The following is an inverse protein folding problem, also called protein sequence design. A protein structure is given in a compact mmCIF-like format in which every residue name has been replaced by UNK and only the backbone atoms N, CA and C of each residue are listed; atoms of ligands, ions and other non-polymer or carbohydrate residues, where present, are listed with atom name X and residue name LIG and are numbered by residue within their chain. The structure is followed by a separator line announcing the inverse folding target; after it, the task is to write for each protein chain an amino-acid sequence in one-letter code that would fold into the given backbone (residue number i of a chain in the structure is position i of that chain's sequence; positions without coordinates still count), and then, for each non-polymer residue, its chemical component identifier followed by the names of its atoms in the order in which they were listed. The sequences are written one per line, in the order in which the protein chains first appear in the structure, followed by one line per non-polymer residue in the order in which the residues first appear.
data_IF_739718995311
#
_entry.id   IF_739718995311
#
_cell.length_a   1.000
_cell.length_b   1.000
_cell.length_c   1.000
_cell.angle_alpha   90.00
_cell.angle_beta   90.00
_cell.angle_gamma   90.00
#
_symmetry.space_group_name_H-M   'P 1'
#
loop_
_entity.id
_entity.type
_entity.pdbx_description
1 polymer ?
#
# COMPACT_ATOMS: atom_id res chain seq x y z
N UNK A 1 38.46 -3.51 -45.00
CA UNK A 1 37.73 -3.17 -44.18
C UNK A 1 36.05 -3.21 -43.63
N UNK A 2 35.77 -4.67 -43.44
CA UNK A 2 34.67 -5.13 -43.20
C UNK A 2 34.42 -4.85 -41.93
N UNK A 3 33.13 -4.27 -41.65
CA UNK A 3 32.08 -4.02 -40.78
C UNK A 3 31.29 -4.92 -40.32
N UNK A 4 31.39 -5.79 -39.55
CA UNK A 4 30.65 -6.95 -39.13
C UNK A 4 29.44 -6.39 -38.44
N UNK A 5 28.33 -6.32 -38.91
CA UNK A 5 26.89 -5.73 -37.96
C UNK A 5 26.64 -7.03 -37.27
N UNK A 6 26.84 -7.00 -35.98
CA UNK A 6 26.17 -8.24 -34.85
C UNK A 6 24.50 -8.04 -34.82
N UNK A 7 23.97 -8.63 -35.20
CA UNK A 7 22.52 -9.02 -35.20
C UNK A 7 22.24 -10.01 -34.13
N UNK A 8 21.54 -8.84 -32.67
CA UNK A 8 21.08 -9.83 -31.69
C UNK A 8 20.32 -10.32 -32.05
N UNK A 9 19.88 -11.71 -32.65
CA UNK A 9 18.81 -12.00 -32.44
C UNK A 9 18.06 -12.08 -31.14
N UNK A 10 17.09 -10.93 -30.77
CA UNK A 10 16.15 -11.08 -29.75
C UNK A 10 15.24 -12.72 -30.12
N UNK A 11 15.83 -14.05 -29.36
CA UNK A 11 14.63 -14.94 -29.00
C UNK A 11 13.39 -14.12 -28.41
N UNK A 12 12.51 -13.67 -29.41
CA UNK A 12 10.83 -13.15 -28.71
C UNK A 12 10.31 -14.97 -28.47
N UNK A 13 10.05 -14.96 -27.09
CA UNK A 13 9.69 -16.45 -26.46
C UNK A 13 8.32 -15.72 -26.91
N UNK A 14 6.89 -16.22 -27.39
CA UNK A 14 5.61 -15.31 -27.35
C UNK A 14 4.99 -15.60 -26.32
N UNK A 15 5.29 -14.21 -25.38
CA UNK A 15 4.25 -14.00 -24.79
C UNK A 15 2.69 -13.70 -25.36
N UNK A 16 1.91 -15.22 -25.03
CA UNK A 16 0.55 -15.02 -25.87
C UNK A 16 -0.35 -13.78 -25.13
N UNK A 17 -0.81 -12.74 -26.10
CA UNK A 17 -1.99 -12.26 -25.84
C UNK A 17 -3.04 -13.23 -26.09
N UNK A 18 -3.85 -13.96 -24.84
CA UNK A 18 -4.81 -14.74 -25.71
C UNK A 18 -5.93 -13.66 -25.43
N UNK A 19 -6.66 -13.46 -26.40
CA UNK A 19 -8.07 -12.61 -26.23
C UNK A 19 -8.86 -13.73 -27.07
N UNK A 20 -9.78 -14.54 -26.07
CA UNK A 20 -11.11 -15.57 -26.58
C UNK A 20 -12.12 -15.03 -25.21
N UNK A 21 -13.40 -14.54 -25.57
CA UNK A 21 -14.15 -14.51 -24.97
C UNK A 21 -14.53 -12.89 -24.29
N UNK A 22 -13.85 -12.06 -24.44
CA UNK A 22 -14.11 -10.62 -24.00
C UNK A 22 -13.34 -10.19 -22.83
N UNK A 23 -12.28 -10.66 -22.40
CA UNK A 23 -11.11 -10.67 -21.50
C UNK A 23 -9.91 -10.91 -22.01
N UNK A 24 -9.15 -9.67 -22.13
CA UNK A 24 -7.30 -9.43 -22.38
C UNK A 24 -6.62 -9.66 -21.39
N UNK A 25 -5.76 -10.88 -21.35
CA UNK A 25 -5.08 -11.14 -20.33
C UNK A 25 -3.73 -11.45 -20.89
N UNK A 26 -2.77 -11.56 -19.83
CA UNK A 26 -0.76 -11.82 -20.33
C UNK A 26 -1.06 -12.89 -19.04
N UNK A 27 -0.16 -13.90 -19.14
CA UNK A 27 0.30 -14.74 -18.40
C UNK A 27 2.09 -14.80 -17.85
N UNK A 28 2.05 -14.18 -16.91
CA UNK A 28 3.62 -14.54 -16.73
C UNK A 28 3.86 -15.89 -16.23
N UNK A 29 5.67 -16.37 -16.41
CA UNK A 29 6.10 -17.63 -16.38
C UNK A 29 6.11 -17.84 -15.23
N UNK A 30 5.82 -19.25 -14.05
CA UNK A 30 5.85 -19.06 -13.11
C UNK A 30 7.26 -19.05 -12.33
N UNK A 31 7.37 -18.23 -11.56
CA UNK A 31 9.05 -18.19 -10.29
C UNK A 31 9.69 -17.02 -11.51
N UNK A 32 9.07 -17.17 -12.35
CA UNK A 32 10.45 -16.48 -13.70
C UNK A 32 10.34 -14.73 -13.55
N UNK A 33 11.32 -13.77 -12.92
CA UNK A 33 11.42 -12.33 -12.70
C UNK A 33 11.39 -12.05 -13.63
N UNK A 34 11.84 -12.55 -15.06
CA UNK A 34 12.41 -11.96 -16.24
C UNK A 34 10.58 -11.49 -17.05
N UNK A 35 10.48 -12.93 -16.84
CA UNK A 35 8.74 -12.45 -17.41
C UNK A 35 7.89 -11.81 -17.21
N UNK A 36 8.15 -11.58 -15.55
CA UNK A 36 6.91 -10.75 -15.17
C UNK A 36 7.32 -9.28 -15.26
N UNK A 37 8.52 -8.94 -15.50
CA UNK A 37 9.17 -7.48 -16.06
C UNK A 37 8.70 -7.81 -17.73
N UNK A 38 9.51 -8.26 -18.39
CA UNK A 38 8.84 -8.10 -19.90
C UNK A 38 6.94 -8.38 -19.79
N UNK A 39 6.10 -8.75 -19.11
CA UNK A 39 5.33 -8.92 -19.07
C UNK A 39 4.09 -7.30 -18.75
N UNK A 40 5.04 -7.05 -17.71
CA UNK A 40 4.41 -5.56 -16.88
C UNK A 40 4.84 -4.82 -18.65
N UNK A 41 6.13 -4.57 -19.00
CA UNK A 41 6.59 -3.99 -20.07
C UNK A 41 5.71 -3.91 -21.31
N UNK A 42 5.01 -5.03 -21.32
CA UNK A 42 4.40 -5.12 -22.84
C UNK A 42 2.66 -4.20 -22.47
N UNK A 43 2.40 -4.91 -20.98
CA UNK A 43 1.42 -4.35 -20.54
C UNK A 43 1.01 -2.66 -20.89
N UNK A 44 1.91 -2.14 -20.49
CA UNK A 44 2.07 -0.96 -20.55
C UNK A 44 2.27 -0.10 -21.79
N UNK A 45 2.22 -0.77 -22.88
CA UNK A 45 2.57 -0.67 -24.34
C UNK A 45 1.25 -0.96 -24.80
N UNK A 46 0.11 -2.04 -24.53
CA UNK A 46 -0.90 -1.91 -24.90
C UNK A 46 -2.06 -1.62 -24.29
N UNK A 47 -1.62 -0.61 -23.02
CA UNK A 47 -2.62 -0.04 -22.28
C UNK A 47 -2.49 1.46 -21.74
N UNK A 48 -1.86 2.02 -22.66
CA UNK A 48 -1.30 3.79 -22.56
C UNK A 48 -2.40 4.24 -22.40
N UNK A 49 -3.31 4.09 -23.36
CA UNK A 49 -4.65 4.61 -24.03
C UNK A 49 -5.38 4.70 -22.28
N UNK A 50 -6.22 5.57 -21.71
CA UNK A 50 -6.63 5.80 -20.69
C UNK A 50 -8.39 5.42 -20.75
N UNK A 51 -8.77 4.97 -22.19
CA UNK A 51 -10.07 4.52 -22.45
C UNK A 51 -9.63 2.83 -22.66
N UNK A 52 -8.50 2.09 -22.87
CA UNK A 52 -8.14 1.10 -22.98
C UNK A 52 -9.02 0.21 -22.14
N UNK A 53 -9.44 -1.21 -22.80
CA UNK A 53 -10.21 -2.30 -21.97
C UNK A 53 -9.54 -2.23 -21.07
N UNK A 54 -9.44 -3.43 -20.00
CA UNK A 54 -9.04 -3.72 -18.83
C UNK A 54 -8.18 -4.82 -19.40
N UNK A 55 -6.92 -4.91 -19.05
CA UNK A 55 -5.73 -5.93 -19.29
C UNK A 55 -5.42 -6.63 -17.82
N UNK A 56 -6.05 -7.95 -17.94
CA UNK A 56 -5.50 -8.54 -16.97
C UNK A 56 -4.13 -9.04 -17.24
N UNK A 57 -2.76 -8.94 -15.76
CA UNK A 57 -1.85 -10.30 -15.97
C UNK A 57 -1.51 -10.99 -14.93
N UNK A 58 -1.97 -12.30 -15.40
CA UNK A 58 -2.26 -13.42 -14.28
C UNK A 58 -1.09 -13.70 -14.07
N UNK A 59 -0.38 -13.54 -12.47
CA UNK A 59 1.12 -14.53 -11.74
C UNK A 59 0.90 -15.01 -11.07
N UNK A 60 1.06 -16.26 -11.61
CA UNK A 60 1.43 -18.13 -11.12
C UNK A 60 1.85 -17.84 -9.56
N UNK A 61 1.78 -18.66 -8.62
CA UNK A 61 2.00 -18.93 -7.67
C UNK A 61 3.85 -19.09 -7.87
N UNK A 62 4.76 -18.51 -7.37
CA UNK A 62 6.24 -18.35 -7.59
C UNK A 62 6.78 -17.51 -6.61
N UNK A 63 8.16 -17.40 -6.69
CA UNK A 63 8.84 -15.96 -6.11
C UNK A 63 9.73 -15.58 -7.13
N UNK A 64 9.34 -14.75 -7.55
CA UNK A 64 9.84 -13.78 -8.37
C UNK A 64 10.76 -12.51 -7.81
N UNK A 65 12.02 -13.32 -7.93
CA UNK A 65 12.85 -11.86 -7.21
C UNK A 65 13.88 -11.06 -7.76
N UNK A 66 13.34 -10.23 -8.16
CA UNK A 66 14.14 -8.91 -8.46
C UNK A 66 15.26 -8.33 -8.30
N UNK A 67 15.91 -8.96 -7.36
CA UNK A 67 17.05 -8.85 -6.83
C UNK A 67 17.37 -7.20 -6.47
N UNK A 68 18.22 -6.64 -6.86
CA UNK A 68 17.87 -5.01 -6.44
C UNK A 68 17.60 -3.92 -7.13
N UNK A 69 17.17 -4.68 -8.73
CA UNK A 69 15.58 -4.18 -9.23
C UNK A 69 15.13 -3.06 -8.40
N UNK A 70 14.76 -2.08 -8.37
CA UNK A 70 13.43 -1.09 -8.18
C UNK A 70 13.00 -0.28 -8.89
N UNK A 71 11.56 0.34 -8.30
CA UNK A 71 11.06 1.30 -9.04
C UNK A 71 10.48 0.90 -10.41
N UNK A 72 10.03 -0.94 -10.42
CA UNK A 72 9.16 -1.62 -11.75
C UNK A 72 8.18 -0.60 -12.02
N UNK A 73 8.06 0.66 -13.16
CA UNK A 73 7.14 1.18 -12.89
C UNK A 73 6.23 0.66 -13.62
N UNK A 74 4.87 1.05 -13.65
CA UNK A 74 3.80 0.70 -14.31
C UNK A 74 3.12 1.95 -14.75
N UNK A 75 2.71 1.84 -15.90
CA UNK A 75 2.52 3.08 -16.79
C UNK A 75 1.22 2.58 -17.42
N UNK A 76 0.65 1.38 -17.92
CA UNK A 76 -0.39 0.81 -18.12
C UNK A 76 -1.64 1.65 -17.64
N UNK A 77 -2.63 2.07 -18.20
CA UNK A 77 -3.87 2.60 -17.13
C UNK A 77 -4.67 1.05 -17.87
N UNK A 78 -5.73 1.14 -16.66
CA UNK A 78 -6.87 -0.18 -16.68
C UNK A 78 -6.10 -1.36 -16.27
N UNK A 79 -4.93 -1.65 -15.88
CA UNK A 79 -3.83 -2.66 -15.59
C UNK A 79 -4.44 -3.37 -14.53
N UNK A 80 -4.92 -4.50 -14.64
CA UNK A 80 -4.90 -5.39 -13.24
C UNK A 80 -3.89 -6.83 -13.01
N UNK A 81 -3.26 -6.51 -11.46
CA UNK A 81 -1.99 -7.90 -11.28
C UNK A 81 -2.84 -8.22 -10.65
N UNK A 82 -3.01 -9.72 -10.82
CA UNK A 82 -3.82 -11.05 -10.44
C UNK A 82 -2.75 -12.44 -9.79
N UNK A 83 -2.33 -12.63 -8.71
CA UNK A 83 -1.76 -13.35 -8.21
C UNK A 83 -2.84 -14.57 -8.60
N UNK A 84 -2.24 -16.11 -8.33
CA UNK A 84 -2.44 -16.78 -8.23
C UNK A 84 -3.41 -17.05 -6.32
N UNK A 85 -2.27 -16.94 -5.81
CA UNK A 85 -2.75 -16.70 -4.15
C UNK A 85 -1.80 -15.55 -3.40
N UNK A 86 -2.47 -14.94 -2.24
CA UNK A 86 -1.66 -13.85 -1.64
C UNK A 86 -0.35 -14.51 -1.21
N UNK A 87 -0.20 -15.74 -0.56
CA UNK A 87 0.99 -16.49 0.29
C UNK A 87 1.58 -17.22 -0.98
N UNK A 88 1.09 -17.41 -2.02
CA UNK A 88 1.93 -18.14 -3.31
C UNK A 88 2.80 -17.23 -4.24
N UNK A 89 1.68 -16.03 -4.63
CA UNK A 89 2.87 -15.21 -5.69
C UNK A 89 3.73 -14.69 -4.63
N UNK A 90 4.81 -14.48 -4.85
CA UNK A 90 5.19 -13.48 -4.51
C UNK A 90 6.66 -12.57 -4.94
N UNK A 91 6.00 -11.73 -5.13
CA UNK A 91 7.33 -10.42 -5.36
C UNK A 91 8.48 -9.64 -5.10
N UNK A 92 9.58 -9.93 -4.95
CA UNK A 92 10.50 -9.62 -4.02
C UNK A 92 11.62 -8.66 -4.90
N UNK A 93 12.37 -7.87 -3.66
CA UNK A 93 13.56 -7.16 -3.61
C UNK A 93 14.77 -6.85 -2.87
N UNK A 94 15.63 -6.89 -3.09
CA UNK A 94 16.54 -6.37 -1.85
C UNK A 94 17.15 -5.27 -2.60
N UNK A 95 16.92 -4.07 -2.59
CA UNK A 95 18.23 -2.91 -2.58
C UNK A 95 19.16 -2.85 -1.73
N UNK A 96 20.03 -2.07 -1.99
CA UNK A 96 20.93 -2.04 -1.23
C UNK A 96 20.89 -0.92 -0.22
N UNK A 97 21.49 -1.20 1.49
CA UNK A 97 21.23 0.12 2.38
C UNK A 97 21.52 1.61 1.82
N UNK A 98 22.62 1.08 1.06
CA UNK A 98 23.59 2.61 0.75
C UNK A 98 22.09 3.66 -0.41
N UNK A 99 21.36 2.55 -0.78
CA UNK A 99 19.98 3.38 -1.49
C UNK A 99 18.87 3.43 -1.24
N UNK A 100 18.49 3.34 0.62
CA UNK A 100 17.83 3.21 1.06
C UNK A 100 17.52 4.87 1.09
N UNK A 101 16.08 4.83 0.60
CA UNK A 101 14.80 6.12 0.02
C UNK A 101 13.39 5.83 -0.06
N UNK A 102 12.80 6.70 0.23
CA UNK A 102 11.04 6.45 -0.01
C UNK A 102 10.81 7.11 -1.66
N UNK A 103 11.82 7.40 -2.00
CA UNK A 103 11.45 7.67 -3.47
C UNK A 103 12.57 6.28 -4.55
N UNK A 104 13.41 5.73 -4.06
CA UNK A 104 14.13 4.79 -5.00
C UNK A 104 14.23 3.24 -4.26
N UNK A 105 13.40 2.79 -3.59
CA UNK A 105 13.72 1.50 -3.32
C UNK A 105 12.27 0.75 -3.31
N UNK A 106 11.12 1.65 -3.82
CA UNK A 106 10.32 0.64 -4.05
C UNK A 106 10.23 -0.69 -4.99
N UNK A 107 9.37 -1.70 -4.87
CA UNK A 107 9.40 -2.83 -5.80
C UNK A 107 8.66 -2.37 -7.41
N UNK A 108 7.43 -1.92 -6.90
CA UNK A 108 6.84 -1.22 -7.89
C UNK A 108 6.28 0.05 -7.84
N UNK A 109 6.43 0.38 -8.73
CA UNK A 109 5.97 2.24 -8.97
C UNK A 109 4.73 2.45 -10.27
N UNK A 110 3.70 2.74 -9.42
CA UNK A 110 2.18 2.67 -10.24
C UNK A 110 2.43 4.08 -10.65
N UNK A 111 2.05 4.06 -11.96
CA UNK A 111 1.99 5.00 -12.73
C UNK A 111 0.46 5.60 -13.53
N UNK A 112 -0.18 4.18 -13.86
CA UNK A 112 -1.35 3.85 -14.39
C UNK A 112 -2.84 4.48 -13.77
N UNK A 113 -3.59 4.74 -14.30
CA UNK A 113 -4.96 4.94 -13.49
C UNK A 113 -5.67 3.76 -13.89
N UNK A 114 -6.61 3.87 -12.52
CA UNK A 114 -7.73 2.35 -12.46
C UNK A 114 -6.84 1.22 -12.42
N UNK A 115 -5.52 1.04 -11.44
CA UNK A 115 -4.83 -0.20 -10.97
C UNK A 115 -5.25 -1.07 -10.55
N UNK A 116 -5.56 -1.97 -10.85
CA UNK A 116 -5.61 -3.22 -9.60
C UNK A 116 -5.28 -4.34 -9.12
N UNK A 117 -5.07 -4.76 -7.87
CA UNK A 117 -4.11 -5.54 -7.80
C UNK A 117 -4.53 -6.64 -6.53
N UNK A 118 -4.36 -8.15 -7.04
CA UNK A 118 -5.16 -8.89 -6.28
C UNK A 118 -4.23 -10.66 -5.69
N UNK A 119 -4.31 -10.60 -4.78
CA UNK A 119 -4.37 -11.60 -4.30
C UNK A 119 -2.50 -12.48 -4.33
N UNK A 120 -1.55 -11.41 -3.62
CA UNK A 120 -0.34 -11.66 -4.28
C UNK A 120 0.71 -10.92 -3.09
N UNK A 121 1.71 -11.22 -2.59
CA UNK A 121 2.84 -10.90 -2.08
C UNK A 121 3.73 -9.84 -2.29
N UNK A 122 3.80 -8.47 -1.96
CA UNK A 122 5.46 -7.65 -1.99
C UNK A 122 6.32 -7.77 -1.00
N UNK A 123 7.60 -7.82 -0.93
CA UNK A 123 8.38 -8.55 0.00
C UNK A 123 9.31 -7.26 -0.14
N UNK A 124 9.69 -6.73 0.43
CA UNK A 124 10.91 -5.59 0.53
C UNK A 124 11.93 -5.95 1.43
N UNK A 125 13.20 -6.51 0.54
CA UNK A 125 13.68 -6.92 1.90
C UNK A 125 15.19 -6.28 2.42
N UNK A 126 15.49 -4.81 1.97
CA UNK A 126 16.08 -3.68 2.39
C UNK A 126 16.57 -4.70 4.09
N UNK A 127 18.05 -4.60 4.03
CA UNK A 127 18.55 -4.58 5.08
C UNK A 127 18.46 -3.72 6.48
N UNK A 128 16.89 -3.42 6.76
CA UNK A 128 16.41 -2.48 7.92
C UNK A 128 17.05 -2.13 9.21
N UNK A 129 17.24 -3.39 9.86
CA UNK A 129 18.11 -2.89 11.04
C UNK A 129 19.67 -2.63 10.77
N UNK A 130 20.51 -3.22 9.71
CA UNK A 130 21.69 -3.17 9.90
C UNK A 130 22.14 -1.70 8.37
N UNK A 131 20.85 -0.82 7.91
CA UNK A 131 20.80 0.39 7.56
C UNK A 131 21.79 1.51 7.34
N UNK A 132 21.79 1.62 9.19
CA UNK A 132 22.67 2.50 9.51
C UNK A 132 22.05 4.17 9.17
N UNK A 133 20.78 4.03 8.83
CA UNK A 133 19.86 5.32 8.09
C UNK A 133 18.14 5.11 9.18
N UNK A 134 17.45 5.87 7.91
CA UNK A 134 16.05 5.15 8.55
C UNK A 134 15.37 4.00 7.99
N UNK A 135 16.54 3.23 7.46
CA UNK A 135 16.18 2.37 6.19
C UNK A 135 14.63 1.83 5.50
N UNK A 136 14.28 3.45 4.74
CA UNK A 136 13.04 3.23 3.92
C UNK A 136 12.58 1.74 3.10
N UNK A 137 12.23 1.32 2.38
CA UNK A 137 12.09 0.01 1.88
C UNK A 137 10.62 0.08 1.57
N UNK A 138 9.93 0.67 0.27
CA UNK A 138 8.80 0.57 -0.26
C UNK A 138 8.38 -0.55 -1.04
N UNK A 139 7.60 -1.11 -0.93
CA UNK A 139 6.88 -2.19 -1.32
C UNK A 139 5.87 -1.62 -2.90
N UNK A 140 5.29 -0.39 -2.39
CA UNK A 140 4.26 0.23 -3.70
C UNK A 140 4.31 1.46 -3.68
N UNK A 141 5.07 2.05 -4.57
CA UNK A 141 4.81 3.29 -4.59
C UNK A 141 4.27 4.02 -5.34
N UNK A 142 3.09 4.42 -5.31
CA UNK A 142 1.55 4.68 -5.78
C UNK A 142 1.70 6.47 -6.24
N UNK A 143 1.66 7.05 -7.89
CA UNK A 143 1.45 7.95 -8.38
C UNK A 143 0.35 7.87 -9.52
N UNK A 144 -0.51 6.76 -9.12
CA UNK A 144 -1.17 6.59 -10.10
C UNK A 144 -2.66 7.39 -9.28
N UNK A 145 -3.76 6.93 -9.92
CA UNK A 145 -4.95 7.34 -9.39
C UNK A 145 -6.00 6.03 -9.82
N UNK A 146 -7.09 6.01 -8.20
CA UNK A 146 -8.02 5.13 -8.55
C UNK A 146 -7.47 3.30 -8.45
N UNK A 147 -6.19 3.24 -7.54
CA UNK A 147 -5.78 2.09 -7.40
C UNK A 147 -6.61 1.54 -6.29
N UNK A 148 -6.77 0.32 -7.16
CA UNK A 148 -7.26 -1.00 -5.61
C UNK A 148 -6.48 -2.05 -5.19
N UNK A 149 -6.29 -2.44 -4.27
CA UNK A 149 -5.64 -3.31 -3.27
C UNK A 149 -7.05 -4.37 -3.32
N UNK A 150 -6.94 -6.11 -3.01
CA UNK A 150 -8.12 -6.95 -2.22
C UNK A 150 -6.83 -8.18 -2.03
N UNK A 151 -7.04 -8.53 -0.86
CA UNK A 151 -5.56 -9.48 -0.18
C UNK A 151 -4.59 -9.65 -0.92
N UNK A 152 -4.20 -8.12 -0.66
CA UNK A 152 -2.26 -7.85 -0.92
C UNK A 152 -1.88 -7.93 0.21
N UNK A 153 -0.79 -8.84 0.44
CA UNK A 153 0.26 -8.63 1.41
C UNK A 153 1.77 -7.81 1.15
N UNK A 154 1.98 -6.40 2.07
CA UNK A 154 3.28 -5.99 1.57
C UNK A 154 3.80 -5.86 2.81
N UNK A 155 5.05 -6.55 2.94
CA UNK A 155 6.05 -6.83 4.01
C UNK A 155 7.49 -6.43 3.87
N UNK A 156 7.49 -5.52 4.57
CA UNK A 156 8.35 -4.27 5.14
C UNK A 156 8.82 -3.96 6.00
N UNK A 157 9.39 -2.86 6.48
CA UNK A 157 10.17 -1.89 7.59
C UNK A 157 9.35 -0.30 7.48
N UNK A 158 10.39 0.43 7.40
CA UNK A 158 9.85 1.96 7.30
C UNK A 158 9.31 2.20 5.52
N UNK A 159 8.50 3.17 5.55
CA UNK A 159 7.68 3.41 4.14
C UNK A 159 7.14 2.56 3.53
N UNK A 160 6.42 1.50 4.22
CA UNK A 160 6.01 -0.07 3.22
C UNK A 160 5.27 0.66 2.24
N UNK A 161 3.93 1.05 2.07
CA UNK A 161 3.15 1.88 1.27
C UNK A 161 3.07 3.35 1.29
N UNK A 162 3.73 3.81 -0.10
CA UNK A 162 3.63 5.50 -0.12
C UNK A 162 2.65 5.77 -1.58
N UNK A 163 1.91 6.41 -1.01
CA UNK A 163 1.05 7.58 -2.15
C UNK A 163 1.89 9.19 -2.11
N UNK A 164 1.81 9.11 -3.58
CA UNK A 164 3.03 10.21 -3.45
C UNK A 164 1.54 11.57 -4.04
N UNK A 165 0.67 11.84 -4.28
CA UNK A 165 -0.14 12.92 -5.22
C UNK A 165 -1.42 13.16 -4.07
N UNK A 166 -1.52 14.64 -3.52
CA UNK A 166 -3.18 15.23 -3.09
C UNK A 166 -4.36 14.62 -3.86
N UNK A 167 -4.12 14.39 -5.13
CA UNK A 167 -5.16 14.48 -5.86
C UNK A 167 -5.59 12.35 -6.19
N UNK A 168 -4.83 12.10 -5.41
CA UNK A 168 -5.25 10.48 -5.70
C UNK A 168 -6.13 9.99 -4.84
N UNK A 169 -6.84 9.19 -5.01
CA UNK A 169 -8.02 8.46 -4.36
C UNK A 169 -7.84 6.56 -5.09
N UNK A 170 -6.90 6.09 -3.51
CA UNK A 170 -6.92 4.42 -3.06
C UNK A 170 -7.81 3.80 -2.54
N UNK A 171 -8.24 2.86 -2.18
CA UNK A 171 -9.08 1.56 -1.92
C UNK A 171 -8.05 0.27 -1.45
N UNK A 172 -8.24 -0.32 -0.43
CA UNK A 172 -7.68 -1.38 0.28
C UNK A 172 -9.17 -2.08 1.13
N UNK A 173 -8.95 -3.21 0.23
CA UNK A 173 -9.52 -4.37 1.27
C UNK A 173 -9.40 -5.78 1.51
N UNK A 174 -9.03 -6.15 2.26
CA UNK A 174 -9.33 -7.63 3.20
C UNK A 174 -7.29 -7.56 2.77
N UNK A 175 -6.68 -6.42 2.96
CA UNK A 175 -4.87 -6.49 2.63
C UNK A 175 -4.31 -6.27 4.17
N UNK A 176 -3.13 -7.01 3.99
CA UNK A 176 -2.53 -6.86 4.96
C UNK A 176 -0.62 -5.93 4.92
N UNK A 177 -0.47 -4.75 5.84
CA UNK A 177 0.52 -4.39 5.46
C UNK A 177 1.69 -4.34 7.00
N UNK A 178 2.50 -4.80 6.63
CA UNK A 178 3.62 -4.86 7.76
C UNK A 178 4.88 -3.66 7.73
N UNK A 179 4.84 -3.30 8.42
CA UNK A 179 5.87 -2.09 9.13
C UNK A 179 6.76 -1.59 10.39
N UNK A 180 7.65 -0.16 10.32
CA UNK A 180 7.62 0.04 11.60
C UNK A 180 7.51 1.30 11.80
N UNK A 181 7.93 2.26 11.14
CA UNK A 181 7.65 3.86 11.21
C UNK A 181 7.19 4.22 9.82
N UNK A 182 6.19 4.64 9.79
CA UNK A 182 6.10 5.81 8.55
C UNK A 182 5.13 4.60 7.53
N UNK A 183 4.68 3.54 7.79
CA UNK A 183 5.00 2.04 7.26
C UNK A 183 3.94 2.28 6.16
N UNK A 184 2.67 3.46 6.29
CA UNK A 184 1.66 4.03 5.78
C UNK A 184 1.69 5.11 5.17
N UNK A 185 2.49 5.70 4.19
CA UNK A 185 2.86 7.51 4.20
C UNK A 185 2.62 8.08 2.51
N UNK A 186 2.06 9.08 3.03
CA UNK A 186 2.00 10.24 1.90
C UNK A 186 0.75 10.89 1.75
N UNK A 187 0.04 11.10 0.69
CA UNK A 187 -0.67 12.03 0.63
C UNK A 187 -1.92 11.27 -0.13
N UNK A 188 -3.09 12.20 -0.41
CA UNK A 188 -4.22 11.41 -0.96
C UNK A 188 -5.26 11.20 -0.08
N UNK A 189 -7.13 10.69 -0.84
CA UNK A 189 -7.72 9.86 0.04
C UNK A 189 -7.37 8.51 -0.35
N UNK A 190 -7.14 7.97 1.06
CA UNK A 190 -6.51 6.44 0.91
C UNK A 190 -7.60 5.72 2.15
N UNK A 191 -8.43 4.83 1.56
CA UNK A 191 -9.16 4.13 2.59
C UNK A 191 -8.78 2.18 2.31
N UNK A 192 -8.88 2.26 4.01
CA UNK A 192 -8.33 0.98 4.27
C UNK A 192 -9.42 -0.10 4.59
N UNK A 193 -10.16 -0.58 4.25
CA UNK A 193 -11.10 -1.39 4.26
C UNK A 193 -10.66 -3.05 5.36
N UNK A 194 -11.05 -3.26 6.29
CA UNK A 194 -10.99 -4.52 7.02
C UNK A 194 -9.64 -4.94 6.80
N UNK A 195 -8.62 -4.38 6.54
CA UNK A 195 -7.21 -4.62 6.24
C UNK A 195 -6.20 -5.22 7.94
N UNK A 196 -5.41 -6.02 7.98
CA UNK A 196 -4.49 -6.16 9.00
C UNK A 196 -3.18 -5.38 8.87
N UNK A 197 -3.28 -4.92 10.01
CA UNK A 197 -2.32 -3.79 9.88
C UNK A 197 -1.24 -4.06 11.31
N UNK A 198 0.46 -4.93 10.61
CA UNK A 198 0.94 -5.31 11.23
C UNK A 198 2.11 -4.63 11.74
N UNK A 199 2.29 -4.22 13.19
CA UNK A 199 3.54 -3.53 13.59
C UNK A 199 4.99 -4.90 13.39
N UNK A 200 5.81 -4.28 13.28
CA UNK A 200 6.90 -5.09 13.10
C UNK A 200 7.62 -4.85 14.44
N UNK A 201 8.80 -5.22 14.25
CA UNK A 201 10.33 -4.97 15.69
C UNK A 201 10.65 -3.57 15.08
N UNK A 202 10.35 -2.45 15.88
CA UNK A 202 11.06 -1.55 15.82
C UNK A 202 12.67 -1.53 16.13
N UNK A 203 13.09 -2.03 16.86
CA UNK A 203 14.53 -2.54 17.21
C UNK A 203 14.58 -4.21 17.08
N UNK A 204 15.58 -4.79 17.05
CA UNK A 204 15.93 -6.19 16.82
C UNK A 204 15.41 -7.05 18.77
N UNK A 205 15.63 -6.25 18.89
CA UNK A 205 15.29 -6.09 20.58
C UNK A 205 13.91 -6.49 20.85
N UNK A 206 12.98 -5.58 19.98
CA UNK A 206 11.59 -4.99 20.20
C UNK A 206 11.23 -3.90 20.48
N UNK A 207 12.32 -3.15 21.30
CA UNK A 207 12.57 -1.79 22.09
C UNK A 207 11.87 -0.64 21.12
N UNK A 208 11.75 0.47 21.63
CA UNK A 208 11.12 1.35 20.83
C UNK A 208 10.09 1.31 20.33
N UNK A 209 9.20 2.67 20.06
CA UNK A 209 8.07 3.24 18.99
C UNK A 209 7.83 3.14 17.84
N UNK A 210 6.80 2.78 17.56
CA UNK A 210 6.47 2.17 15.97
C UNK A 210 5.94 3.76 15.09
N UNK A 211 5.20 4.13 14.68
CA UNK A 211 4.02 4.48 13.68
C UNK A 211 3.61 4.36 12.66
N UNK A 212 2.27 4.26 12.88
CA UNK A 212 1.57 3.35 11.36
C UNK A 212 1.71 4.41 10.37
N UNK A 213 0.66 4.96 10.46
CA UNK A 213 0.83 6.40 9.22
C UNK A 213 1.08 7.29 9.60
N UNK A 214 1.83 8.10 8.49
CA UNK A 214 2.09 9.59 8.10
C UNK A 214 1.81 10.15 7.02
N UNK A 215 0.07 10.56 6.99
CA UNK A 215 -0.44 11.32 6.25
C UNK A 215 0.72 12.86 5.75
N UNK A 216 1.09 13.10 4.35
CA UNK A 216 1.27 14.16 4.15
C UNK A 216 0.51 15.35 3.26
N UNK A 217 -1.01 15.16 3.93
CA UNK A 217 -1.93 15.45 3.19
C UNK A 217 -1.71 17.59 3.39
N UNK A 218 -2.10 17.66 2.24
CA UNK A 218 -2.02 19.31 2.50
C UNK A 218 -3.21 20.10 1.93
N UNK A 219 -4.16 19.76 1.33
CA UNK A 219 -5.44 19.65 0.18
C UNK A 219 -6.62 19.24 0.18
N UNK A 220 -6.24 18.03 0.94
CA UNK A 220 -7.35 16.67 0.49
C UNK A 220 -8.25 16.81 1.76
N UNK A 221 -9.67 16.42 1.39
CA UNK A 221 -10.54 16.76 2.66
C UNK A 221 -10.54 15.66 3.55
N UNK A 222 -10.29 14.27 3.96
CA UNK A 222 -10.03 13.43 3.97
C UNK A 222 -9.26 13.14 4.61
N UNK A 223 -8.10 12.21 3.48
CA UNK A 223 -6.80 11.60 3.84
C UNK A 223 -7.17 10.67 4.61
N UNK A 224 -6.17 9.71 4.98
CA UNK A 224 -6.56 8.23 5.42
C UNK A 224 -7.46 7.95 6.41
N UNK A 225 -7.79 6.75 6.15
CA UNK A 225 -9.24 6.58 6.61
C UNK A 225 -9.28 4.73 6.83
N UNK A 226 -9.06 4.48 8.26
CA UNK A 226 -8.98 3.04 8.56
C UNK A 226 -10.57 2.47 9.01
N UNK A 227 -10.69 1.70 8.22
CA UNK A 227 -12.14 1.23 9.03
C UNK A 227 -12.03 -0.17 8.94
N UNK A 228 -12.63 -0.60 9.98
CA UNK A 228 -12.87 -1.76 10.57
C UNK A 228 -11.57 -2.83 10.42
N UNK A 229 -9.87 -2.37 10.60
CA UNK A 229 -8.86 -2.86 10.62
C UNK A 229 -8.82 -3.40 11.91
N UNK A 230 -7.65 -4.63 12.19
CA UNK A 230 -7.43 -5.11 12.90
C UNK A 230 -5.97 -4.98 13.02
N UNK A 231 -5.30 -4.61 13.86
CA UNK A 231 -3.80 -4.32 14.23
C UNK A 231 -3.33 -5.06 14.96
N UNK A 232 -2.36 -5.77 14.20
CA UNK A 232 -1.30 -6.93 15.35
C UNK A 232 -0.09 -6.43 15.36
N UNK A 233 0.53 -6.70 16.55
CA UNK A 233 1.71 -6.49 17.40
C UNK A 233 3.06 -7.02 17.40
N UNK A 234 3.89 -7.00 16.71
CA UNK A 234 4.80 -8.20 17.44
C UNK A 234 5.36 -8.19 18.50
N UNK A 235 6.11 -6.83 19.15
CA UNK A 235 6.63 -5.91 20.18
C UNK A 235 7.06 -5.13 20.34
N UNK A 236 6.93 -4.05 19.71
CA UNK A 236 7.50 -2.74 19.91
C UNK A 236 5.96 -1.91 20.17
N UNK A 237 5.69 -0.68 21.45
CA UNK A 237 4.89 0.25 21.15
C UNK A 237 4.80 0.85 20.21
N UNK A 238 3.35 1.12 19.51
CA UNK A 238 3.11 2.23 18.52
C UNK A 238 2.23 3.25 19.00
N UNK A 239 2.60 4.22 17.84
CA UNK A 239 1.27 5.10 17.67
C UNK A 239 0.37 5.07 16.24
N UNK A 240 -0.68 5.19 16.48
CA UNK A 240 -1.79 5.06 15.15
C UNK A 240 -1.20 6.10 14.16
N UNK A 241 -0.64 7.06 14.40
CA UNK A 241 -0.35 8.41 13.01
C UNK A 241 0.67 9.26 13.49
N UNK A 242 1.35 9.86 12.48
CA UNK A 242 2.01 11.20 12.90
C UNK A 242 1.56 12.09 12.01
N UNK A 243 2.11 13.44 12.15
CA UNK A 243 2.15 14.44 10.92
C UNK A 243 3.24 14.36 10.44
N UNK A 244 3.10 14.32 9.03
CA UNK A 244 4.35 14.77 7.79
C UNK A 244 4.05 16.14 6.76
N UNK A 245 3.34 16.81 6.73
CA UNK A 245 3.16 18.17 6.01
C UNK A 245 1.98 19.20 6.73
N UNK A 246 1.45 19.88 5.63
CA UNK A 246 1.41 21.02 6.08
C UNK A 246 -0.27 20.96 7.10
N UNK A 247 -1.03 19.64 6.56
CA UNK A 247 -2.36 19.26 7.27
C UNK A 247 -2.97 17.61 6.86
N UNK A 248 -1.88 17.10 7.57
CA UNK A 248 -2.04 15.65 8.07
C UNK A 248 -3.56 15.01 8.60
N UNK A 249 -4.45 14.21 7.93
CA UNK A 249 -5.45 13.83 8.18
C UNK A 249 -5.47 11.87 8.56
N UNK A 250 -5.71 11.81 9.25
CA UNK A 250 -5.72 10.45 9.65
C UNK A 250 -6.93 10.20 10.41
N UNK A 251 -7.55 9.35 10.15
CA UNK A 251 -8.80 8.80 10.70
C UNK A 251 -9.08 7.24 10.67
N UNK A 252 -9.36 6.48 12.36
CA UNK A 252 -9.39 5.64 12.67
C UNK A 252 -10.70 4.98 13.06
N UNK A 253 -11.86 4.00 12.76
CA UNK A 253 -12.79 3.96 12.80
C UNK A 253 -13.28 2.28 13.44
N UNK A 254 -14.02 1.81 14.13
CA UNK A 254 -13.98 0.63 14.80
C UNK A 254 -12.61 -0.57 14.73
N UNK A 255 -11.97 0.09 15.07
CA UNK A 255 -10.29 -0.66 14.69
C UNK A 255 -10.10 -1.73 15.82
N UNK A 256 -9.73 -2.93 15.59
CA UNK A 256 -9.41 -4.17 16.73
C UNK A 256 -8.23 -4.20 16.79
N UNK A 257 -7.67 -4.15 18.18
CA UNK A 257 -6.39 -4.05 18.37
C UNK A 257 -6.26 -5.56 19.14
N UNK A 258 -5.28 -6.43 18.85
CA UNK A 258 -4.89 -7.28 19.23
C UNK A 258 -3.75 -7.51 20.70
N UNK A 259 -2.95 -6.53 20.74
CA UNK A 259 -2.41 -6.23 22.04
C UNK A 259 -2.96 -4.21 22.42
N UNK A 260 -3.88 -3.97 23.06
CA UNK A 260 -4.29 -2.45 23.62
C UNK A 260 -2.97 -1.95 24.33
N UNK A 261 -2.26 -2.74 25.17
CA UNK A 261 -1.37 -2.35 25.85
C UNK A 261 0.32 -1.95 25.41
N UNK A 262 0.45 -1.80 24.23
CA UNK A 262 1.36 -1.91 23.12
C UNK A 262 1.01 -0.42 22.87
N UNK A 263 -0.39 0.04 22.45
CA UNK A 263 -0.67 1.41 21.76
C UNK A 263 -0.32 2.64 23.02
N UNK A 264 0.32 3.21 22.30
CA UNK A 264 0.52 4.52 23.71
C UNK A 264 -0.72 5.20 23.69
N UNK A 265 -0.50 6.04 25.14
CA UNK A 265 -1.90 6.56 25.71
C UNK A 265 -2.29 7.57 24.89
N UNK A 266 -1.45 7.98 24.32
CA UNK A 266 -1.57 9.56 23.65
C UNK A 266 -2.28 8.96 22.31
N UNK A 267 -2.06 7.88 22.06
CA UNK A 267 -2.65 7.05 20.49
C UNK A 267 -1.90 8.06 19.25
N UNK A 268 -1.90 8.88 18.95
CA UNK A 268 -1.12 9.86 18.06
C UNK A 268 0.01 10.37 18.88
N UNK A 269 0.99 10.15 17.59
CA UNK A 269 2.50 10.52 18.05
C UNK A 269 2.63 11.97 18.51
N UNK A 270 2.98 12.42 19.56
CA UNK A 270 2.84 14.28 19.83
C UNK A 270 4.11 14.92 18.24
N UNK A 271 4.79 14.22 18.54
CA UNK A 271 6.08 14.83 16.93
C UNK A 271 5.03 14.77 15.94
N UNK A 272 5.00 15.41 15.27
CA UNK A 272 5.22 15.64 13.72
C UNK A 272 6.60 16.26 12.75
N UNK A 273 6.47 15.55 11.81
CA UNK A 273 7.63 16.00 10.90
C UNK A 273 7.88 17.36 10.22
N UNK A 274 6.40 18.01 10.65
CA UNK A 274 6.49 19.32 9.76
C UNK A 274 5.51 20.42 10.68
N UNK A 275 4.36 20.40 10.64
CA UNK A 275 2.98 21.21 11.01
C UNK A 275 2.13 20.73 11.85
N UNK A 276 2.06 21.44 12.68
CA UNK A 276 1.31 21.30 13.81
C UNK A 276 -0.67 21.01 13.94
N UNK A 277 -0.46 21.16 12.55
CA UNK A 277 -1.99 21.80 11.98
C UNK A 277 -2.45 20.00 11.84
N UNK A 278 -2.37 19.10 12.85
CA UNK A 278 -3.08 18.00 12.79
C UNK A 278 -4.23 17.66 12.54
N UNK A 279 -5.21 16.58 11.91
CA UNK A 279 -6.49 16.40 11.84
C UNK A 279 -6.59 14.99 12.19
N UNK A 280 -6.61 14.45 13.56
CA UNK A 280 -6.76 12.98 13.85
C UNK A 280 -7.97 12.97 14.37
N UNK A 281 -8.24 11.36 13.92
CA UNK A 281 -9.72 10.94 14.40
C UNK A 281 -9.76 9.32 15.39
N UNK A 282 -9.82 9.36 16.12
CA UNK A 282 -10.57 7.85 16.55
C UNK A 282 -11.64 8.04 17.20
N UNK A 283 -12.58 6.50 16.77
CA UNK A 283 -13.96 6.19 17.20
C UNK A 283 -13.79 4.40 17.52
N UNK A 284 -14.84 4.27 18.18
CA UNK A 284 -15.68 3.02 18.33
C UNK A 284 -13.90 1.63 18.60
N UNK A 285 -12.51 1.78 18.81
CA UNK A 285 -11.78 1.18 18.63
C UNK A 285 -12.20 -0.19 20.32
N UNK A 286 -11.94 -1.62 19.71
CA UNK A 286 -12.27 -2.58 20.52
C UNK A 286 -10.80 -3.15 20.69
N UNK A 287 -11.20 -4.08 21.74
CA UNK A 287 -9.98 -4.98 22.26
C UNK A 287 -10.67 -6.13 21.33
N UNK A 288 -9.80 -7.72 21.47
CA UNK A 288 -9.88 -8.70 20.60
C UNK A 288 -11.41 -9.71 21.08
N UNK A 289 -12.00 -9.15 22.84
CA UNK A 289 -13.32 -9.65 23.17
C UNK A 289 -14.64 -8.80 22.97
N UNK A 290 -14.08 -7.39 22.06
CA UNK A 290 -14.87 -6.24 21.54
C UNK A 290 -15.37 -5.40 22.55
N UNK A 291 -14.65 -5.50 23.74
CA UNK A 291 -14.44 -4.16 24.50
C UNK A 291 -14.48 -2.85 24.23
N UNK A 292 -14.96 -2.05 24.47
CA UNK A 292 -14.38 -0.39 24.02
C UNK A 292 -13.18 0.40 24.75
N UNK A 293 -12.11 0.40 24.17
CA UNK A 293 -11.16 1.18 24.39
C UNK A 293 -11.33 2.54 24.54
N UNK A 294 -11.31 2.92 25.83
CA UNK A 294 -11.89 4.59 25.30
C UNK A 294 -10.39 5.04 25.62
N UNK A 295 -9.81 6.01 24.90
CA UNK A 295 -9.03 6.93 24.91
C UNK A 295 -8.86 8.00 26.57
N UNK A 296 -7.31 7.87 27.00
CA UNK A 296 -7.32 8.48 28.82
C UNK A 296 -7.36 9.73 28.35
N UNK A 297 -7.07 9.89 27.17
CA UNK A 297 -7.17 12.16 26.87
C UNK A 297 -7.84 11.89 25.25
N UNK A 298 -8.41 13.06 25.21
CA UNK A 298 -8.84 13.11 24.08
C UNK A 298 -8.40 14.36 23.29
N UNK A 299 -7.29 14.92 23.66
CA UNK A 299 -6.27 15.45 23.26
C UNK A 299 -4.81 15.15 22.68
N UNK A 300 -3.77 15.53 22.15
CA UNK A 300 -2.74 15.30 21.95
C UNK A 300 -2.09 16.85 21.64
N UNK A 301 -0.68 17.43 22.34
CA UNK A 301 -0.14 18.57 22.20
C UNK A 301 1.18 17.88 21.09
N UNK A 302 0.45 18.45 19.90
CA UNK A 302 1.53 18.04 18.78
C UNK A 302 2.70 19.37 18.46
N UNK A 303 3.97 19.22 18.28
CA UNK A 303 4.92 19.76 18.55
C UNK A 303 5.73 19.07 17.00
N UNK A 304 6.27 20.33 15.96
CA UNK A 304 6.62 20.40 14.97
C UNK A 304 7.61 21.10 14.39
N UNK A 305 8.59 21.02 13.09
CA UNK A 305 9.19 22.75 13.24
C UNK A 305 8.64 23.78 12.74
N UNK A 306 7.28 23.65 12.42
CA UNK A 306 6.16 24.79 12.32
C UNK A 306 5.55 24.99 13.39
N UNK A 307 6.04 24.88 14.34
CA UNK A 307 5.57 25.14 15.49
C UNK A 307 4.71 24.53 16.32
N UNK A 308 3.50 24.43 17.32
CA UNK A 308 3.30 23.52 18.28
C UNK A 308 1.49 24.09 18.38
N UNK A 309 0.75 22.34 18.50
CA UNK A 309 -0.91 23.11 18.65
C UNK A 309 -1.55 21.73 19.91
N UNK A 310 -1.87 22.03 20.47
CA UNK A 310 -3.27 20.51 20.76
C UNK A 310 -4.23 20.60 19.97
N UNK A 311 -4.50 19.19 19.46
CA UNK A 311 -5.77 18.90 18.47
C UNK A 311 -6.23 17.99 18.90
N UNK A 312 -7.37 17.89 18.93
CA UNK A 312 -8.56 16.68 19.20
C UNK A 312 -8.25 15.59 19.02
N UNK A 313 -8.54 14.24 19.12
CA UNK A 313 -7.81 12.92 18.41
C UNK A 313 -8.78 12.12 18.55
N UNK A 314 -9.80 12.37 19.57
CA UNK A 314 -11.40 11.37 19.48
C UNK A 314 -12.38 12.22 18.86
N UNK A 315 -13.48 11.10 18.24
CA UNK A 315 -14.32 11.81 17.60
C UNK A 315 -15.63 11.20 18.37
N UNK A 316 -16.63 12.05 17.77
CA UNK A 316 -18.17 11.37 18.32
C UNK A 316 -18.97 10.48 17.14
N UNK A 317 -20.24 9.80 17.57
CA UNK A 317 -20.34 9.18 16.52
C UNK A 317 -21.11 9.85 15.19
N UNK A 318 -21.51 11.15 15.22
CA UNK A 318 -21.85 12.06 14.12
C UNK A 318 -20.83 12.43 13.31
N UNK A 319 -19.49 12.74 14.08
CA UNK A 319 -18.65 12.94 12.91
C UNK A 319 -18.38 11.44 12.62
N UNK A 320 -18.13 10.55 12.71
CA UNK A 320 -17.89 9.09 12.67
C UNK A 320 -18.83 8.54 11.68
N UNK A 321 -20.19 9.13 11.48
CA UNK A 321 -21.01 8.72 10.25
C UNK A 321 -20.65 9.68 9.14
N UNK A 322 -19.98 11.11 9.07
CA UNK A 322 -19.45 11.54 8.02
C UNK A 322 -18.62 10.28 6.88
N UNK A 323 -17.78 9.79 8.06
CA UNK A 323 -17.07 8.46 7.27
C UNK A 323 -17.66 7.73 6.24
N UNK A 324 -17.95 7.46 5.15
CA UNK A 324 -18.06 6.86 4.10
C UNK A 324 -17.77 6.65 2.79
N UNK A 325 -17.76 5.71 2.01
CA UNK A 325 -16.96 5.14 0.76
C UNK A 325 -17.80 6.87 0.00
N UNK A 326 -18.92 6.79 -0.19
CA UNK A 326 -19.60 8.00 -0.69
C UNK A 326 -19.07 9.39 -0.80
N UNK A 327 -18.93 9.70 0.20
CA UNK A 327 -18.36 11.19 0.89
C UNK A 327 -17.20 11.03 0.71
N UNK A 328 -16.23 10.08 1.01
CA UNK A 328 -14.98 9.93 0.65
C UNK A 328 -14.60 9.97 -0.80
N UNK A 329 -15.35 9.60 -1.92
CA UNK A 329 -15.53 9.09 -3.26
C UNK A 329 -16.20 9.19 -3.86
N UNK A 330 -16.94 10.56 -4.02
CA UNK A 330 -18.23 11.11 -4.50
C UNK A 330 -18.13 10.42 -5.84
N UNK A 331 -17.29 10.29 -6.76
CA UNK A 331 -17.41 9.87 -7.93
C UNK A 331 -16.57 8.60 -8.61
N UNK A 332 -16.38 7.98 -7.46
CA UNK A 332 -16.05 6.62 -7.44
C UNK A 332 -16.22 5.54 -6.60
N UNK A 333 -16.74 4.09 -6.93
CA UNK A 333 -17.24 3.21 -6.30
C UNK A 333 -16.32 2.20 -6.43
N UNK A 334 -15.48 2.23 -5.41
CA UNK A 334 -14.00 1.29 -5.42
C UNK A 334 -14.82 -0.23 -4.57
N UNK A 335 -15.29 -0.40 -3.54
CA UNK A 335 -16.58 -1.33 -3.24
C UNK A 335 -17.01 -2.02 -4.00
N UNK A 336 -17.45 -1.33 -5.10
CA UNK A 336 -18.71 -2.39 -6.01
C UNK A 336 -17.76 -2.68 -7.59
N UNK A 337 -16.68 -1.99 -7.53
CA UNK A 337 -15.52 -2.13 -8.73
C UNK A 337 -14.48 -3.64 -8.15
N UNK A 338 -14.53 -3.37 -7.40
CA UNK A 338 -13.38 -4.40 -6.19
C UNK A 338 -14.13 -5.90 -6.78
N UNK A 339 -15.56 -5.59 -5.60
CA UNK A 339 -16.60 -6.99 -6.37
C UNK A 339 -16.91 -7.60 -7.54
N UNK A 340 -16.81 -6.87 -8.26
CA UNK A 340 -16.43 -6.83 -10.38
C UNK A 340 -15.64 -7.33 -10.75
N UNK A 341 -14.46 -7.22 -10.05
CA UNK A 341 -13.01 -7.20 -10.83
C UNK A 341 -12.91 -8.56 -10.09
N UNK A 342 -12.96 -8.78 -8.99
CA UNK A 342 -12.50 -10.61 -8.24
C UNK A 342 -13.70 -11.21 -8.72
N UNK A 343 -15.10 -10.88 -8.96
CA UNK A 343 -15.36 -12.56 -10.05
C UNK A 343 -14.77 -12.35 -11.35
N UNK A 344 -14.34 -11.37 -11.78
CA UNK A 344 -13.52 -11.74 -13.21
C UNK A 344 -12.32 -12.27 -13.09
N UNK A 345 -11.82 -11.95 -11.79
CA UNK A 345 -10.17 -12.65 -11.46
C UNK A 345 -10.60 -14.45 -11.03
N UNK A 346 -11.34 -14.60 -10.28
CA UNK A 346 -11.69 -15.56 -10.13
C UNK A 346 -12.08 -16.41 -11.50
N UNK A 347 -12.87 -16.11 -12.49
CA UNK A 347 -13.09 -16.73 -13.81
C UNK A 347 -11.32 -17.13 -14.52
N UNK A 348 -10.76 -15.83 -14.71
CA UNK A 348 -9.42 -16.18 -15.31
C UNK A 348 -8.76 -16.92 -14.66
N UNK A 349 -8.28 -17.07 -13.43
CA UNK A 349 -7.91 -18.56 -12.58
C UNK A 349 -8.12 -19.42 -12.82
N UNK A 350 -9.61 -19.64 -12.85
CA UNK A 350 -10.13 -21.14 -13.40
C UNK A 350 -9.65 -21.66 -14.88
N UNK A 351 -9.65 -20.28 -15.90
CA UNK A 351 -9.60 -20.66 -17.43
C UNK A 351 -8.08 -20.97 -17.15
N UNK A 352 -7.28 -20.08 -16.40
CA UNK A 352 -5.22 -20.57 -16.97
C UNK A 352 -5.07 -21.57 -16.17
N UNK A 353 -5.53 -21.96 -15.31
CA UNK A 353 -5.02 -23.08 -14.26
C UNK A 353 -5.43 -24.51 -14.59
N UNK A 354 -6.49 -24.20 -15.78
CA UNK A 354 -6.83 -25.88 -15.95
C UNK A 354 -5.80 -26.09 -17.59
#
# INVERSE_FOLDING_TARGET
MNRTRLFLLMLLLPITLLARGGDRYLVVKAGDAQSLLETIALADSLNRDSLAERLYIFIPNGYYDLGETTLTAIWGNNVALIGESMEGTIIRNAPPVEQESISKTAILLNRGQNTYVQDLTLRNDLDYYHSGAAGRAVCWQDKGNRTMFKRVRMLSYQDTYYSHSEECQHYFEDSEIHGTVDFICGAGDVWFNRCLIVTEKRNEDGSGVNVIAAPRTSTTEWGYVFQGCTIHNEESHFHLARGWHTHPRCTWLNTILESPEKLEPTRFDPQSIRSPQCEFGEYGTVDMQGNLLTPTTNTVHIVGSEGEKTVQTSINAEEAHRFTLHNVFPNWKPDKEVRILEKKSLKLKKKVLK
#
